data_IF_094446336921
#
_entry.id   IF_094446336921
#
_cell.length_a   1.000
_cell.length_b   1.000
_cell.length_c   1.000
_cell.angle_alpha   90.00
_cell.angle_beta   90.00
_cell.angle_gamma   90.00
#
_symmetry.space_group_name_H-M   'P 1'
#
loop_
_entity.id
_entity.type
_entity.pdbx_description
1 polymer ?
#
# COMPACT_ATOMS: atom_id res chain seq x y z
N UNK A 1 -4.10 22.09 -13.62
CA UNK A 1 -4.21 21.69 -12.05
C UNK A 1 -4.04 20.66 -11.81
N UNK A 2 -3.12 20.39 -10.73
CA UNK A 2 -2.76 18.69 -10.42
C UNK A 2 -3.74 18.70 -8.89
N UNK A 3 -5.06 18.22 -9.26
CA UNK A 3 -5.44 17.79 -7.71
C UNK A 3 -4.83 17.10 -7.15
N UNK A 4 -4.42 17.20 -6.17
CA UNK A 4 -3.49 16.54 -4.88
C UNK A 4 -4.49 16.30 -4.20
N UNK A 5 -4.93 14.53 -4.06
CA UNK A 5 -5.65 13.78 -2.94
C UNK A 5 -4.83 13.73 -1.64
N UNK A 6 -4.81 15.04 -0.28
CA UNK A 6 -4.35 14.73 0.90
C UNK A 6 -4.75 13.29 1.51
N UNK A 7 -3.71 12.83 1.44
CA UNK A 7 -3.30 11.36 1.96
C UNK A 7 -3.68 10.89 3.38
N UNK A 8 -4.42 9.85 3.98
CA UNK A 8 -4.52 9.78 5.00
C UNK A 8 -3.83 8.65 5.98
N UNK A 9 -3.40 9.17 6.95
CA UNK A 9 -2.40 8.06 7.75
C UNK A 9 -3.39 6.77 8.42
N UNK A 10 -2.63 5.85 8.37
CA UNK A 10 -3.64 4.60 8.71
C UNK A 10 -3.00 4.76 10.29
N UNK A 11 -3.72 3.76 11.07
CA UNK A 11 -3.40 3.45 12.46
C UNK A 11 -2.26 2.65 12.51
N UNK A 12 -1.36 2.39 11.50
CA UNK A 12 -0.66 1.17 11.25
C UNK A 12 0.75 1.73 10.90
N UNK A 13 0.47 3.05 10.89
CA UNK A 13 1.64 3.89 10.43
C UNK A 13 1.87 4.08 8.92
N UNK A 14 1.23 3.25 8.45
CA UNK A 14 1.30 3.64 6.78
C UNK A 14 0.30 4.64 6.52
N UNK A 15 1.17 5.75 5.17
CA UNK A 15 0.54 7.05 4.96
C UNK A 15 0.30 6.20 3.19
N UNK A 16 -0.74 6.92 3.02
CA UNK A 16 -1.55 6.47 1.52
C UNK A 16 -1.11 7.87 0.38
N UNK A 17 -1.14 7.71 -0.58
CA UNK A 17 -1.06 9.20 -1.60
C UNK A 17 -1.43 8.39 -2.92
N UNK A 18 -2.35 8.89 -3.58
CA UNK A 18 -3.09 8.83 -5.00
C UNK A 18 -2.23 8.99 -5.74
N UNK A 19 -1.66 8.68 -6.79
CA UNK A 19 -0.62 8.97 -8.35
C UNK A 19 -1.44 9.54 -9.12
N UNK A 20 -2.45 8.71 -9.82
CA UNK A 20 -3.27 8.91 -10.86
C UNK A 20 -4.68 8.09 -10.83
N UNK A 21 -5.71 8.82 -11.39
CA UNK A 21 -7.08 8.05 -11.36
C UNK A 21 -7.46 7.25 -10.17
N UNK A 22 -7.14 7.81 -9.15
CA UNK A 22 -8.07 7.34 -7.51
C UNK A 22 -7.87 5.89 -7.48
N UNK A 23 -7.05 5.35 -7.90
CA UNK A 23 -7.49 3.69 -8.19
C UNK A 23 -6.02 2.88 -7.14
N UNK A 24 -5.10 3.77 -7.64
CA UNK A 24 -3.21 3.54 -7.53
C UNK A 24 -2.81 4.34 -6.31
N UNK A 25 -3.04 3.66 -5.15
CA UNK A 25 -1.80 4.78 -4.43
C UNK A 25 -0.57 4.39 -3.69
N UNK A 26 0.36 5.54 -3.77
CA UNK A 26 1.93 4.69 -3.48
C UNK A 26 1.41 4.59 -1.30
N UNK A 27 2.22 3.77 -1.08
CA UNK A 27 2.40 3.25 0.53
C UNK A 27 3.44 3.81 1.12
N UNK A 28 3.71 4.40 2.27
CA UNK A 28 4.64 5.34 2.84
C UNK A 28 4.61 4.61 3.91
N UNK A 29 5.78 4.08 4.84
CA UNK A 29 5.83 3.75 6.27
C UNK A 29 6.08 5.51 7.17
N UNK A 30 5.25 5.71 7.62
CA UNK A 30 5.20 6.79 8.95
C UNK A 30 5.06 8.07 8.21
N UNK A 31 4.82 8.48 7.14
CA UNK A 31 3.57 9.68 6.78
C UNK A 31 4.15 10.36 4.59
N UNK A 32 4.63 10.69 4.95
CA UNK A 32 4.58 11.83 3.36
C UNK A 32 6.40 11.81 3.23
N UNK A 33 7.02 11.78 4.58
CA UNK A 33 8.78 11.83 4.59
C UNK A 33 8.92 10.73 5.15
N UNK A 34 7.85 9.53 5.01
CA UNK A 34 8.43 8.10 5.17
C UNK A 34 8.80 7.84 3.93
N UNK A 35 9.65 5.94 4.45
CA UNK A 35 10.15 5.30 3.06
C UNK A 35 9.08 4.71 2.55
N UNK A 36 9.12 4.89 1.33
CA UNK A 36 8.41 4.69 0.24
C UNK A 36 8.79 3.14 -0.01
N UNK A 37 7.89 2.36 0.47
CA UNK A 37 7.51 0.90 0.64
C UNK A 37 6.78 0.03 -0.27
N UNK A 38 6.44 1.13 -1.30
CA UNK A 38 5.63 0.41 -2.85
C UNK A 38 4.14 1.15 -3.14
N UNK A 39 3.11 0.55 -3.90
CA UNK A 39 1.89 0.61 -4.14
C UNK A 39 0.85 0.15 -4.10
N UNK A 40 -0.27 0.62 -3.44
CA UNK A 40 -1.53 -0.45 -3.35
C UNK A 40 -2.70 -0.12 -4.73
N UNK A 41 -3.43 -1.01 -5.16
CA UNK A 41 -4.04 -0.70 -6.13
C UNK A 41 -5.05 -1.27 -6.06
N UNK A 42 -6.67 -0.78 -6.25
CA UNK A 42 -7.97 -1.12 -5.89
C UNK A 42 -8.53 -2.27 -7.00
N UNK A 43 -9.12 -3.33 -6.99
CA UNK A 43 -9.33 -4.42 -7.69
C UNK A 43 -10.73 -4.26 -8.38
N UNK A 44 -11.40 -4.38 -7.45
CA UNK A 44 -13.38 -4.73 -7.81
C UNK A 44 -14.08 -4.73 -6.07
N UNK A 45 -15.15 -4.17 -5.86
CA UNK A 45 -15.26 -5.20 -4.63
C UNK A 45 -14.99 -4.62 -3.47
N UNK A 46 -14.32 -3.95 -3.33
CA UNK A 46 -13.95 -3.69 -1.74
C UNK A 46 -12.11 -4.19 -1.92
N UNK A 47 -11.91 -5.02 -2.64
CA UNK A 47 -10.61 -5.87 -2.96
C UNK A 47 -9.22 -4.76 -3.36
N UNK A 48 -8.60 -5.07 -2.26
CA UNK A 48 -7.09 -3.98 -2.55
C UNK A 48 -5.96 -5.36 -2.85
N UNK A 49 -5.22 -4.46 -3.85
CA UNK A 49 -3.61 -5.52 -4.16
C UNK A 49 -2.59 -4.53 -3.32
N UNK A 50 -1.48 -5.25 -2.53
CA UNK A 50 -0.66 -4.37 -2.36
C UNK A 50 0.77 -4.84 -3.26
N UNK A 51 1.66 -4.07 -3.61
CA UNK A 51 3.12 -4.66 -4.39
C UNK A 51 3.79 -3.35 -3.72
N UNK A 52 5.11 -4.56 -2.82
CA UNK A 52 5.86 -3.96 -2.45
C UNK A 52 6.80 -4.55 -3.01
N UNK A 53 8.42 -3.50 -2.67
CA UNK A 53 9.49 -4.22 -3.70
C UNK A 53 10.13 -5.47 -3.38
N UNK A 54 10.70 -5.97 -3.90
CA UNK A 54 11.04 -7.84 -4.00
C UNK A 54 9.91 -8.33 -4.88
N UNK A 55 9.22 -7.83 -5.55
CA UNK A 55 7.93 -9.17 -6.12
C UNK A 55 6.80 -9.22 -4.99
N UNK A 56 6.94 -8.87 -3.51
CA UNK A 56 6.20 -9.23 -2.93
C UNK A 56 4.86 -8.40 -3.33
N UNK A 57 3.50 -9.37 -3.36
CA UNK A 57 2.47 -8.80 -3.14
C UNK A 57 1.46 -10.03 -2.59
N UNK A 58 0.26 -9.18 -2.37
CA UNK A 58 -0.93 -9.38 -1.25
C UNK A 58 -2.46 -9.03 -1.87
N UNK A 59 -3.23 -9.78 -1.44
CA UNK A 59 -4.33 -9.04 -1.73
C UNK A 59 -5.41 -9.05 -0.18
N UNK A 60 -5.92 -8.42 -0.17
CA UNK A 60 -6.79 -7.96 1.27
C UNK A 60 -8.33 -7.09 0.89
N UNK A 61 -9.24 -7.18 2.49
CA UNK A 61 -10.27 -6.53 1.92
C UNK A 61 -10.26 -4.61 2.46
N UNK A 62 -9.14 -4.33 2.31
CA UNK A 62 -8.99 -3.15 3.11
C UNK A 62 -7.74 -2.74 2.13
N UNK A 63 -7.08 -1.50 2.25
CA UNK A 63 -5.76 -0.67 1.91
C UNK A 63 -4.76 -1.10 2.88
N UNK A 64 -5.45 -1.08 3.88
CA UNK A 64 -4.29 -1.30 4.96
C UNK A 64 -4.04 -3.07 5.20
N UNK A 65 -4.91 -3.48 4.99
CA UNK A 65 -5.13 -4.77 4.85
C UNK A 65 -4.41 -6.04 3.76
N UNK A 66 -4.00 -5.16 2.96
CA UNK A 66 -3.06 -6.11 1.76
C UNK A 66 -1.76 -5.59 1.97
N UNK A 67 -1.35 -4.31 2.41
CA UNK A 67 -0.06 -3.90 2.59
C UNK A 67 0.44 -4.79 3.99
N UNK A 68 -0.11 -4.83 5.14
CA UNK A 68 0.16 -5.84 6.30
C UNK A 68 0.24 -7.31 5.32
N UNK A 69 -0.92 -7.86 4.49
CA UNK A 69 0.26 -8.91 4.27
C UNK A 69 0.76 -9.65 3.80
N UNK A 70 1.20 -8.15 2.94
CA UNK A 70 2.46 -8.67 1.83
C UNK A 70 3.78 -8.21 2.91
N UNK A 71 3.42 -7.37 4.16
CA UNK A 71 4.40 -7.01 4.83
C UNK A 71 4.75 -8.50 5.72
N UNK A 72 3.63 -9.17 6.11
CA UNK A 72 3.77 -10.60 6.41
C UNK A 72 4.35 -11.37 5.69
N UNK A 73 4.02 -11.46 4.41
CA UNK A 73 4.93 -12.62 3.39
C UNK A 73 6.74 -12.12 2.95
N UNK A 74 6.37 -11.40 3.47
CA UNK A 74 8.12 -10.72 3.18
C UNK A 74 9.13 -11.70 4.41
N UNK A 75 8.12 -12.11 5.73
CA UNK A 75 8.54 -12.44 6.93
C UNK A 75 9.10 -14.11 6.14
N UNK A 76 7.80 -14.56 5.39
CA UNK A 76 7.84 -15.53 5.68
C UNK A 76 8.21 -16.21 3.99
N UNK A 77 9.02 -15.48 3.47
CA UNK A 77 9.99 -15.31 1.99
C UNK A 77 11.55 -15.25 2.50
N UNK A 78 11.87 -15.57 3.49
CA UNK A 78 13.11 -15.04 3.75
C UNK A 78 13.86 -17.21 4.68
N UNK A 79 13.00 -17.58 4.79
CA UNK A 79 13.22 -18.83 4.54
C UNK A 79 12.60 -20.22 3.76
N UNK A 80 13.44 -20.22 2.94
CA UNK A 80 13.31 -21.52 2.32
C UNK A 80 14.91 -21.72 1.31
#
# INVERSE_FOLDING_TARGET
MKQRIKGRVSKEGFYFESLRGGQTFSVREGGPQGRFIGHVTRLSQGWWRAHLPGGITAKGQSRSQAVLKAMKTQGEGETA
#
